data_IF_273676942290
#
_entry.id   IF_273676942290
#
_cell.length_a   1.000
_cell.length_b   1.000
_cell.length_c   1.000
_cell.angle_alpha   90.00
_cell.angle_beta   90.00
_cell.angle_gamma   90.00
#
_symmetry.space_group_name_H-M   'P 1'
#
loop_
_entity.id
_entity.type
_entity.pdbx_description
1 polymer ?
#
# COMPACT_ATOMS: atom_id res chain seq x y z
N UNK A 1 0.25 0.76 61.12
CA UNK A 1 -0.08 1.27 59.89
C UNK A 1 -1.32 2.13 59.98
N UNK A 2 -1.59 3.29 59.94
CA UNK A 2 -2.41 4.46 59.81
C UNK A 2 -3.09 4.91 58.52
N UNK A 3 -4.25 4.55 57.59
CA UNK A 3 -4.46 5.22 56.13
C UNK A 3 -4.71 6.59 56.91
N UNK A 4 -4.12 7.45 55.44
CA UNK A 4 -4.06 8.93 55.53
C UNK A 4 -4.99 9.78 54.09
N UNK A 5 -6.31 10.40 54.49
CA UNK A 5 -6.67 10.81 53.69
C UNK A 5 -6.47 12.04 52.92
N UNK A 6 -4.92 11.86 52.44
CA UNK A 6 -4.73 13.40 52.60
C UNK A 6 -4.40 13.34 50.91
N UNK A 7 -4.71 14.77 50.17
CA UNK A 7 -5.14 14.66 48.69
C UNK A 7 -3.96 14.10 47.86
N UNK A 8 -3.46 13.24 47.44
CA UNK A 8 -2.73 12.51 46.65
C UNK A 8 -3.02 11.52 45.99
N UNK A 9 -3.48 11.40 44.38
CA UNK A 9 -3.82 10.40 43.61
C UNK A 9 -2.51 9.45 43.62
N UNK A 10 -1.90 9.38 43.85
CA UNK A 10 -0.72 8.75 43.87
C UNK A 10 -0.36 7.57 45.09
N UNK A 11 -0.15 6.27 44.47
CA UNK A 11 0.52 5.19 45.51
C UNK A 11 1.56 5.83 46.25
N UNK A 12 1.17 6.13 47.68
CA UNK A 12 2.42 6.37 48.67
C UNK A 12 2.20 5.96 49.58
N UNK A 13 3.40 5.68 50.16
CA UNK A 13 3.49 5.38 51.62
C UNK A 13 5.00 6.18 52.35
N UNK A 14 4.78 6.07 53.77
CA UNK A 14 5.93 6.92 54.97
C UNK A 14 6.27 5.33 55.57
N UNK A 15 7.21 5.24 55.28
CA UNK A 15 8.35 4.02 55.92
C UNK A 15 8.93 4.40 57.18
N UNK A 16 9.91 3.76 58.25
CA UNK A 16 10.74 4.08 59.17
C UNK A 16 11.80 3.18 58.78
N UNK A 17 12.99 3.56 59.25
CA UNK A 17 14.41 3.04 58.68
C UNK A 17 14.61 1.11 58.74
N UNK A 18 13.56 0.90 59.42
CA UNK A 18 13.62 -0.44 59.31
C UNK A 18 12.45 -1.26 58.01
N UNK A 19 12.05 -0.01 57.84
CA UNK A 19 11.17 0.09 56.54
C UNK A 19 9.48 -1.04 56.76
N UNK A 20 9.05 -0.30 58.45
CA UNK A 20 7.91 -0.34 58.55
C UNK A 20 7.11 0.80 57.77
N UNK A 21 5.79 0.47 57.47
CA UNK A 21 4.68 0.91 56.93
C UNK A 21 4.34 2.11 58.30
N UNK A 22 4.09 3.10 58.16
CA UNK A 22 3.76 3.92 58.98
C UNK A 22 2.44 4.59 58.59
N UNK A 23 2.48 4.86 57.51
CA UNK A 23 1.10 6.16 56.88
C UNK A 23 1.30 5.30 55.30
N UNK A 24 0.05 5.45 55.11
CA UNK A 24 -0.17 4.75 53.27
C UNK A 24 -1.55 5.45 53.10
N UNK A 25 -1.54 5.90 51.12
CA UNK A 25 -2.26 6.50 50.93
C UNK A 25 -3.83 4.91 50.44
N UNK A 26 -4.99 5.24 50.16
CA UNK A 26 -5.27 4.42 49.29
C UNK A 26 -5.17 3.32 48.44
N UNK A 27 -4.72 4.51 47.11
CA UNK A 27 -3.88 3.65 45.85
C UNK A 27 -2.79 2.93 46.37
N UNK A 28 -1.71 2.82 47.46
CA UNK A 28 -1.03 2.77 47.82
C UNK A 28 -1.54 0.80 48.42
N UNK A 29 -2.74 1.02 49.07
CA UNK A 29 -3.19 -0.42 49.63
C UNK A 29 -3.61 -0.97 47.99
N UNK A 30 -4.33 -0.52 47.17
CA UNK A 30 -4.32 -1.32 46.03
C UNK A 30 -3.07 -2.23 45.21
N UNK A 31 -2.40 -1.54 45.42
CA UNK A 31 -1.08 -1.49 44.42
C UNK A 31 -0.21 -2.78 45.88
N UNK A 32 -0.39 -2.19 46.83
CA UNK A 32 0.42 -3.32 48.02
C UNK A 32 -0.49 -4.35 48.37
N UNK A 33 0.16 -5.78 48.94
CA UNK A 33 -0.68 -6.58 49.77
C UNK A 33 -0.12 -5.73 51.14
N UNK A 34 -0.72 -4.91 51.92
CA UNK A 34 -0.77 -4.19 52.90
C UNK A 34 -0.12 -5.10 53.97
N UNK A 35 1.26 -5.36 53.74
CA UNK A 35 2.39 -5.97 55.29
C UNK A 35 2.56 -4.80 55.87
N UNK A 36 3.26 -5.27 57.13
CA UNK A 36 3.70 -4.07 58.22
C UNK A 36 5.39 -3.87 57.78
N UNK A 37 6.04 -4.65 57.08
CA UNK A 37 7.23 -4.48 56.52
C UNK A 37 7.23 -4.10 54.63
N UNK A 38 7.73 -2.56 54.45
CA UNK A 38 7.43 -2.79 52.87
C UNK A 38 8.60 -3.56 52.19
N UNK A 39 9.42 -4.27 52.72
CA UNK A 39 9.98 -5.25 51.96
C UNK A 39 9.60 -6.56 51.61
N UNK A 40 8.40 -6.48 52.51
CA UNK A 40 7.60 -7.83 52.24
C UNK A 40 7.03 -8.13 51.08
N UNK A 41 6.67 -6.85 50.16
CA UNK A 41 6.20 -6.21 48.70
C UNK A 41 7.38 -6.68 47.64
N UNK A 42 8.67 -6.62 48.17
CA UNK A 42 9.39 -6.12 47.43
C UNK A 42 9.64 -8.07 46.60
N UNK A 43 10.20 -8.07 45.72
CA UNK A 43 10.93 -9.42 44.85
C UNK A 43 12.28 -9.32 45.75
N UNK A 44 12.73 -10.83 46.42
CA UNK A 44 14.21 -11.34 46.65
C UNK A 44 15.08 -10.97 46.04
N UNK A 45 14.76 -10.62 44.62
CA UNK A 45 16.44 -10.34 44.03
C UNK A 45 16.40 -8.79 44.06
N UNK A 46 15.35 -7.92 44.48
CA UNK A 46 15.37 -6.46 44.40
C UNK A 46 15.67 -5.89 46.08
N UNK A 47 15.59 -7.29 46.88
CA UNK A 47 15.63 -6.31 48.30
C UNK A 47 17.26 -5.50 48.87
N UNK A 48 18.36 -6.33 48.27
CA UNK A 48 19.49 -5.87 48.12
C UNK A 48 20.11 -4.14 47.54
N UNK A 49 19.01 -4.08 46.32
CA UNK A 49 18.86 -2.58 45.79
C UNK A 49 18.23 -1.49 46.74
N UNK A 50 16.98 -2.30 47.06
CA UNK A 50 16.12 -1.67 48.33
C UNK A 50 17.13 -0.86 49.90
N UNK A 51 17.16 -2.10 50.33
CA UNK A 51 18.11 -2.17 51.51
C UNK A 51 19.51 -0.72 51.28
N UNK A 52 20.02 -1.10 50.26
CA UNK A 52 21.18 -0.35 49.86
C UNK A 52 21.07 1.64 49.83
N UNK A 53 19.84 1.63 49.02
CA UNK A 53 19.58 2.64 48.25
C UNK A 53 18.53 3.74 48.75
N UNK A 54 17.75 3.07 49.57
CA UNK A 54 16.57 3.41 50.29
C UNK A 54 17.08 4.00 51.85
N UNK A 55 18.30 5.12 52.19
CA UNK A 55 18.48 5.01 53.33
C UNK A 55 18.64 6.66 53.98
N UNK A 56 18.90 6.87 54.96
CA UNK A 56 19.00 8.31 55.32
C UNK A 56 20.13 9.50 54.57
N UNK A 57 21.25 8.42 54.27
CA UNK A 57 22.70 9.22 53.84
C UNK A 57 22.24 9.57 51.91
N UNK A 58 21.65 9.22 51.31
CA UNK A 58 21.09 8.91 50.31
C UNK A 58 19.92 9.79 49.60
N UNK A 59 19.57 10.71 50.70
CA UNK A 59 18.89 11.54 50.06
C UNK A 59 17.55 11.41 49.03
N UNK A 60 17.52 12.00 48.32
CA UNK A 60 16.35 11.63 46.75
C UNK A 60 16.93 11.02 45.88
N UNK A 61 16.34 9.35 46.37
CA UNK A 61 16.35 8.68 45.08
C UNK A 61 15.62 7.63 44.42
N UNK A 62 16.03 7.97 43.42
CA UNK A 62 15.02 6.77 42.05
C UNK A 62 15.50 5.41 41.86
N UNK A 63 14.76 4.40 42.48
CA UNK A 63 15.15 3.30 41.95
C UNK A 63 14.08 2.25 41.15
N UNK A 64 14.46 1.30 40.15
CA UNK A 64 13.18 0.53 39.91
C UNK A 64 13.86 -0.71 40.27
N UNK A 65 12.86 -0.91 40.70
CA UNK A 65 12.28 -3.00 41.51
C UNK A 65 11.40 -3.47 40.86
N UNK A 66 11.56 -4.65 41.10
CA UNK A 66 10.18 -5.82 41.15
C UNK A 66 9.74 -5.69 42.59
N UNK A 67 8.21 -6.04 42.32
CA UNK A 67 7.77 -6.15 43.39
C UNK A 67 6.69 -7.31 43.16
N UNK A 68 5.96 -8.06 44.03
CA UNK A 68 5.27 -9.30 44.06
C UNK A 68 3.55 -8.84 44.51
N UNK A 69 3.18 -9.10 43.38
CA UNK A 69 1.46 -9.28 44.24
C UNK A 69 0.49 -10.62 43.47
N UNK A 70 0.40 -11.11 44.64
CA UNK A 70 -0.80 -12.26 44.82
C UNK A 70 0.16 -13.51 44.14
N UNK A 71 0.60 -13.75 42.63
CA UNK A 71 1.38 -14.93 41.75
C UNK A 71 2.42 -13.91 40.63
N UNK A 72 1.74 -12.66 40.70
CA UNK A 72 2.73 -11.70 39.80
C UNK A 72 3.59 -11.14 40.22
N UNK A 73 4.92 -10.53 39.19
CA UNK A 73 5.87 -9.28 39.43
C UNK A 73 5.41 -8.83 38.80
N UNK A 74 5.66 -7.40 38.83
CA UNK A 74 5.91 -6.51 38.37
C UNK A 74 6.69 -5.74 38.78
N UNK A 75 6.89 -4.59 37.52
CA UNK A 75 8.02 -3.80 37.54
C UNK A 75 7.71 -2.12 38.29
N UNK A 76 8.63 -1.97 39.34
CA UNK A 76 8.06 -0.23 39.81
C UNK A 76 8.98 0.50 39.88
N UNK A 77 8.84 1.78 39.52
CA UNK A 77 9.69 2.89 39.45
C UNK A 77 9.40 3.53 41.01
N UNK A 78 10.61 3.40 42.15
CA UNK A 78 10.37 4.29 43.50
C UNK A 78 10.93 5.34 43.39
N UNK A 79 10.45 6.30 44.21
CA UNK A 79 10.87 7.90 44.38
C UNK A 79 10.61 7.76 46.29
N UNK A 80 12.12 7.99 46.54
CA UNK A 80 12.13 7.86 47.74
C UNK A 80 12.53 9.34 48.39
N UNK A 81 12.12 9.90 49.58
CA UNK A 81 12.47 11.38 49.81
C UNK A 81 12.18 11.19 51.51
N UNK A 82 13.32 10.96 51.84
CA UNK A 82 13.79 10.84 53.28
C UNK A 82 13.65 12.32 54.03
N UNK A 83 11.86 12.99 54.48
CA UNK A 83 11.95 13.89 55.35
C UNK A 83 12.71 14.09 56.85
N UNK A 84 12.94 12.90 57.17
CA UNK A 84 14.07 13.32 58.50
C UNK A 84 14.88 11.92 58.56
N UNK A 85 15.94 11.91 59.42
CA UNK A 85 16.82 10.90 60.11
C UNK A 85 15.65 9.63 59.99
N UNK A 86 14.11 9.68 60.52
CA UNK A 86 13.81 8.60 60.85
C UNK A 86 12.67 7.93 59.86
N UNK A 87 11.88 8.81 59.28
CA UNK A 87 11.16 8.58 58.45
C UNK A 87 11.34 9.09 56.95
N UNK A 88 11.05 8.26 55.74
CA UNK A 88 10.70 8.07 54.27
C UNK A 88 9.73 8.17 53.58
N UNK A 89 9.59 9.20 52.87
CA UNK A 89 8.56 9.44 51.52
C UNK A 89 8.39 8.10 50.76
N UNK A 90 7.48 7.38 50.36
CA UNK A 90 8.41 6.65 49.11
C UNK A 90 6.94 6.57 48.10
N UNK A 91 6.83 6.81 46.85
CA UNK A 91 5.95 7.33 45.83
C UNK A 91 6.71 6.13 45.28
N UNK A 92 5.43 5.38 44.30
CA UNK A 92 5.83 3.84 43.77
C UNK A 92 4.91 4.15 42.12
N UNK A 93 5.55 4.10 41.07
CA UNK A 93 4.98 4.55 40.03
C UNK A 93 4.89 2.80 39.06
N UNK A 94 3.96 1.97 39.16
CA UNK A 94 4.11 0.50 38.20
C UNK A 94 4.38 0.75 36.49
N UNK A 95 4.98 0.19 36.07
CA UNK A 95 4.95 -0.05 34.74
C UNK A 95 4.35 -0.71 33.87
N UNK A 96 3.41 -0.56 33.31
CA UNK A 96 2.70 -1.37 32.29
C UNK A 96 3.17 -1.95 31.04
N UNK A 97 3.04 -3.38 30.83
CA UNK A 97 4.11 -4.04 29.53
C UNK A 97 3.15 -3.69 28.12
N UNK A 98 2.15 -3.16 28.69
CA UNK A 98 1.09 -2.63 26.98
C UNK A 98 1.96 -2.25 25.89
N UNK A 99 3.26 -1.56 26.39
CA UNK A 99 3.92 -1.32 25.39
C UNK A 99 4.84 -2.44 24.19
N UNK A 100 5.04 -3.87 24.90
CA UNK A 100 5.59 -4.42 24.10
C UNK A 100 4.24 -5.13 23.25
N UNK A 101 3.23 -5.76 24.17
CA UNK A 101 2.44 -6.27 23.19
C UNK A 101 1.91 -5.46 21.82
N UNK A 102 2.04 -3.55 21.71
CA UNK A 102 1.29 -2.96 20.87
C UNK A 102 2.85 -3.14 19.42
N UNK A 103 4.00 -3.17 20.20
CA UNK A 103 5.18 -3.35 19.17
C UNK A 103 4.68 -4.95 18.58
N UNK A 104 4.81 -5.66 19.41
CA UNK A 104 4.36 -7.18 18.35
C UNK A 104 2.93 -7.25 17.59
N UNK A 105 1.85 -6.78 17.77
CA UNK A 105 1.05 -6.65 16.97
C UNK A 105 1.57 -5.34 15.71
N UNK A 106 2.61 -4.17 15.86
CA UNK A 106 2.82 -3.55 14.68
C UNK A 106 3.57 -4.46 13.77
N UNK A 107 4.55 -4.79 14.17
CA UNK A 107 4.67 -5.86 14.09
C UNK A 107 4.52 -6.89 13.06
N UNK A 108 3.45 -7.67 13.06
CA UNK A 108 2.51 -8.25 12.28
C UNK A 108 1.79 -7.62 11.36
N UNK A 109 1.32 -7.11 11.64
CA UNK A 109 0.87 -6.32 11.11
C UNK A 109 1.27 -5.24 9.67
N UNK A 110 2.70 -5.17 9.84
CA UNK A 110 3.63 -4.23 8.97
C UNK A 110 3.87 -5.33 8.13
N UNK A 111 4.34 -6.60 8.69
CA UNK A 111 4.54 -7.97 7.89
C UNK A 111 3.50 -8.17 6.91
N UNK A 112 2.36 -8.43 7.50
CA UNK A 112 1.00 -8.79 6.36
C UNK A 112 0.73 -7.78 5.23
N UNK A 113 0.58 -6.56 5.72
CA UNK A 113 0.81 -5.35 4.93
C UNK A 113 2.06 -5.39 3.70
N UNK A 114 3.37 -5.83 4.47
CA UNK A 114 4.45 -5.98 3.22
C UNK A 114 3.99 -7.14 2.09
N UNK A 115 3.45 -8.41 2.76
CA UNK A 115 3.07 -9.77 2.18
C UNK A 115 1.87 -9.20 1.26
N UNK A 116 0.80 -8.74 1.68
CA UNK A 116 -0.44 -8.27 0.71
C UNK A 116 0.13 -6.85 -0.35
N UNK A 117 1.58 -6.26 0.01
CA UNK A 117 1.49 -5.06 -1.03
C UNK A 117 2.32 -5.90 -2.13
N UNK A 118 3.32 -7.05 -1.70
CA UNK A 118 4.00 -7.66 -2.68
C UNK A 118 3.02 -8.56 -3.76
N UNK A 119 1.74 -9.55 -3.01
CA UNK A 119 0.59 -10.24 -4.00
C UNK A 119 -0.15 -8.87 -4.89
N UNK A 120 -0.53 -7.85 -4.15
CA UNK A 120 -1.00 -6.56 -5.24
C UNK A 120 -0.09 -6.38 -6.59
N UNK A 121 0.90 -6.00 -6.08
CA UNK A 121 1.95 -5.80 -7.20
C UNK A 121 2.32 -6.60 -8.37
N UNK A 122 2.61 -7.97 -7.84
CA UNK A 122 2.39 -8.80 -8.72
C UNK A 122 1.04 -9.20 -9.73
N UNK A 123 0.20 -9.19 -9.01
CA UNK A 123 -1.44 -8.77 -9.60
C UNK A 123 -1.72 -7.65 -10.98
N UNK A 124 -1.01 -6.54 -10.40
CA UNK A 124 -1.43 -5.51 -10.95
C UNK A 124 -0.53 -5.92 -12.59
N UNK A 125 1.36 -6.45 -12.21
CA UNK A 125 1.82 -6.47 -13.11
C UNK A 125 1.58 -7.41 -14.28
N UNK A 126 0.64 -8.58 -13.63
CA UNK A 126 -0.06 -9.86 -14.48
C UNK A 126 -1.22 -9.43 -15.11
N UNK A 127 -2.05 -8.19 -14.76
CA UNK A 127 -3.06 -7.32 -15.26
C UNK A 127 -2.31 -6.36 -16.42
N UNK A 128 -1.70 -5.60 -15.92
CA UNK A 128 -0.53 -4.68 -17.11
C UNK A 128 -0.58 -5.70 -18.17
N UNK A 129 0.35 -6.39 -18.13
CA UNK A 129 1.13 -7.68 -19.34
C UNK A 129 -0.53 -8.13 -20.10
N UNK A 130 -1.56 -8.79 -19.67
CA UNK A 130 -2.79 -9.17 -20.34
C UNK A 130 -3.49 -7.87 -20.59
N UNK A 131 -3.40 -7.26 -20.46
CA UNK A 131 -4.25 -5.79 -21.61
C UNK A 131 -3.07 -5.54 -22.11
N UNK A 132 -2.02 -5.57 -22.23
CA UNK A 132 -1.07 -5.17 -23.65
C UNK A 132 -1.38 -6.45 -23.90
N UNK A 133 -1.26 -7.52 -24.13
CA UNK A 133 -1.39 -8.57 -24.80
C UNK A 133 -2.66 -8.32 -25.39
N UNK A 134 -3.87 -8.18 -25.25
CA UNK A 134 -5.37 -7.42 -25.42
C UNK A 134 -4.99 -7.03 -26.43
N UNK A 135 -4.57 -5.64 -25.93
CA UNK A 135 -4.30 -4.53 -26.60
C UNK A 135 -3.57 -4.99 -28.29
N UNK A 136 -2.20 -6.00 -28.52
CA UNK A 136 -2.12 -6.39 -29.71
C UNK A 136 -3.04 -6.99 -30.22
N UNK A 137 -3.54 -8.12 -29.63
CA UNK A 137 -4.54 -9.27 -30.20
C UNK A 137 -6.03 -8.37 -30.68
N UNK A 138 -6.10 -6.84 -30.22
CA UNK A 138 -7.30 -6.05 -30.76
C UNK A 138 -7.05 -5.42 -32.51
N UNK A 139 -5.74 -5.99 -33.01
CA UNK A 139 -5.60 -5.56 -34.08
C UNK A 139 -4.73 -6.18 -35.09
N UNK A 140 -4.78 -7.62 -35.09
CA UNK A 140 -3.89 -8.54 -35.77
C UNK A 140 -4.08 -8.33 -37.30
N UNK A 141 -2.88 -8.49 -38.08
CA UNK A 141 -2.64 -8.54 -39.35
C UNK A 141 -2.85 -9.89 -39.56
N UNK A 142 -3.95 -10.02 -40.90
CA UNK A 142 -4.33 -10.87 -41.37
C UNK A 142 -4.20 -11.00 -42.77
N UNK A 143 -3.84 -12.12 -43.49
CA UNK A 143 -2.85 -11.86 -44.36
C UNK A 143 -4.15 -12.78 -45.78
N UNK A 144 -4.97 -11.66 -46.46
CA UNK A 144 -6.03 -12.14 -47.39
C UNK A 144 -5.13 -12.65 -48.63
N UNK A 145 -4.65 -11.69 -49.29
CA UNK A 145 -3.90 -12.60 -50.39
C UNK A 145 -2.52 -12.09 -50.47
N UNK A 146 -1.96 -12.11 -51.95
CA UNK A 146 -0.33 -11.75 -51.82
C UNK A 146 -0.46 -10.19 -52.07
N UNK A 147 -1.65 -9.39 -52.04
CA UNK A 147 -1.48 -8.13 -52.32
C UNK A 147 -2.52 -7.49 -51.22
N UNK A 148 -3.45 -8.17 -50.73
CA UNK A 148 -4.45 -7.37 -49.64
C UNK A 148 -3.98 -7.99 -48.20
N UNK A 149 -3.96 -7.32 -47.18
CA UNK A 149 -4.21 -8.01 -45.90
C UNK A 149 -5.44 -6.78 -44.89
N UNK A 150 -5.80 -7.64 -43.94
CA UNK A 150 -6.67 -6.72 -43.22
C UNK A 150 -6.13 -6.80 -41.82
N UNK A 151 -6.77 -5.67 -41.21
CA UNK A 151 -6.31 -5.22 -40.01
C UNK A 151 -7.06 -4.96 -39.46
N UNK A 152 -8.61 -5.90 -38.49
CA UNK A 152 -9.91 -5.53 -37.69
C UNK A 152 -9.77 -4.96 -36.37
N UNK A 153 -9.98 -4.25 -36.53
CA UNK A 153 -9.91 -3.25 -34.86
C UNK A 153 -11.23 -3.23 -34.16
N UNK A 154 -11.08 -3.61 -33.21
CA UNK A 154 -12.25 -3.76 -32.00
C UNK A 154 -12.22 -3.02 -30.68
N UNK A 155 -13.31 -2.56 -30.10
CA UNK A 155 -13.60 -1.85 -29.07
C UNK A 155 -13.19 0.34 -28.78
N UNK A 156 -12.88 0.67 -28.26
CA UNK A 156 -12.67 2.39 -27.96
C UNK A 156 -11.09 1.93 -28.42
N UNK A 157 -10.59 2.75 -29.31
CA UNK A 157 -9.68 3.66 -30.02
C UNK A 157 -8.87 4.67 -29.01
N UNK A 158 -7.97 4.25 -27.96
CA UNK A 158 -7.42 5.15 -27.09
C UNK A 158 -5.89 5.36 -27.87
N UNK A 159 -4.96 5.56 -27.39
CA UNK A 159 -3.83 6.37 -27.06
C UNK A 159 -3.19 5.20 -27.56
N UNK A 160 -3.52 4.27 -25.78
CA UNK A 160 -2.37 2.95 -25.31
C UNK A 160 -2.60 1.51 -26.69
N UNK A 161 -4.05 1.32 -26.96
CA UNK A 161 -4.48 0.25 -28.21
C UNK A 161 -3.38 0.79 -29.41
N UNK A 162 -3.72 1.91 -29.79
CA UNK A 162 -3.04 2.44 -31.08
C UNK A 162 -1.48 2.55 -30.79
N UNK A 163 -0.85 2.49 -30.03
CA UNK A 163 0.76 2.55 -29.88
C UNK A 163 0.84 0.98 -30.16
N UNK A 164 0.51 0.41 -28.65
CA UNK A 164 0.45 -1.14 -28.88
C UNK A 164 0.79 -1.93 -30.37
N UNK A 165 -0.51 -1.12 -31.23
CA UNK A 165 -0.31 -2.36 -32.69
C UNK A 165 0.28 -1.42 -33.91
N UNK A 166 1.03 -0.16 -33.66
CA UNK A 166 2.09 0.73 -34.79
C UNK A 166 2.29 0.42 -35.22
N UNK A 167 4.02 -0.27 -34.48
CA UNK A 167 4.87 -1.08 -35.11
C UNK A 167 4.62 -2.03 -35.72
N UNK A 168 4.02 -3.33 -34.71
CA UNK A 168 3.17 -4.30 -35.64
C UNK A 168 3.09 -3.99 -36.54
N UNK A 169 2.19 -3.48 -37.01
CA UNK A 169 1.16 -3.16 -38.34
C UNK A 169 2.00 -2.18 -39.45
N UNK A 170 3.09 -1.84 -38.71
CA UNK A 170 4.07 -1.33 -39.70
C UNK A 170 5.13 -2.03 -40.59
N UNK A 171 5.39 -2.94 -39.07
CA UNK A 171 6.31 -3.94 -39.35
C UNK A 171 6.24 -5.14 -40.42
N UNK A 172 4.59 -5.49 -40.15
CA UNK A 172 4.03 -6.53 -40.78
C UNK A 172 3.59 -6.16 -42.61
N UNK A 173 3.42 -4.59 -42.25
CA UNK A 173 3.15 -4.26 -43.73
C UNK A 173 4.76 -4.14 -44.59
N UNK A 174 5.73 -3.62 -43.94
CA UNK A 174 6.96 -3.62 -44.30
C UNK A 174 7.14 -5.22 -44.73
N UNK A 175 7.37 -5.99 -44.11
CA UNK A 175 7.57 -7.73 -44.36
C UNK A 175 6.99 -8.53 -45.86
N UNK A 176 5.36 -8.08 -45.79
CA UNK A 176 4.74 -9.09 -46.90
C UNK A 176 4.67 -8.22 -48.21
N UNK A 177 5.14 -6.86 -48.45
CA UNK A 177 5.05 -6.22 -49.34
C UNK A 177 3.49 -6.01 -49.74
N UNK A 178 2.81 -5.75 -49.25
CA UNK A 178 1.15 -6.26 -50.16
C UNK A 178 1.04 -4.70 -50.50
N UNK A 179 -0.12 -4.77 -51.62
CA UNK A 179 -0.12 -2.83 -51.90
C UNK A 179 -1.09 -2.61 -51.18
N UNK A 180 -1.75 -3.47 -50.61
CA UNK A 180 -3.39 -3.17 -50.02
C UNK A 180 -3.54 -3.60 -48.73
N UNK A 181 -4.02 -2.23 -47.97
CA UNK A 181 -4.31 -2.73 -46.45
C UNK A 181 -5.63 -2.21 -46.19
N UNK A 182 -6.58 -2.92 -45.65
CA UNK A 182 -8.09 -2.87 -45.19
C UNK A 182 -8.23 -2.90 -43.53
N UNK A 183 -8.47 -1.60 -43.22
CA UNK A 183 -9.01 -1.15 -41.74
C UNK A 183 -9.96 -1.61 -41.46
N UNK A 184 -10.93 -2.15 -40.59
CA UNK A 184 -12.37 -2.87 -40.24
C UNK A 184 -12.40 -1.61 -38.91
N UNK A 185 -13.35 -0.66 -39.43
CA UNK A 185 -13.94 -0.24 -38.10
C UNK A 185 -15.70 -0.82 -37.61
N UNK A 186 -16.09 -1.65 -38.42
CA UNK A 186 -17.40 -2.07 -37.94
C UNK A 186 -16.99 -2.14 -36.10
N UNK A 187 -16.28 -2.90 -35.97
CA UNK A 187 -16.30 -3.27 -34.02
C UNK A 187 -16.04 -2.04 -33.29
N UNK A 188 -15.84 -1.07 -33.89
CA UNK A 188 -15.18 0.05 -33.07
C UNK A 188 -16.05 1.33 -32.39
N UNK A 189 -15.79 1.24 -31.60
CA UNK A 189 -17.26 2.24 -30.56
C UNK A 189 -16.59 3.81 -30.73
N UNK A 190 -16.12 4.50 -30.04
CA UNK A 190 -15.60 5.98 -29.64
C UNK A 190 -14.22 5.66 -29.90
N UNK A 191 -13.30 7.33 -30.19
CA UNK A 191 -12.18 7.43 -30.44
C UNK A 191 -12.21 8.79 -29.99
N UNK A 192 -11.43 9.38 -29.42
CA UNK A 192 -10.68 10.94 -28.68
C UNK A 192 -9.49 11.64 -30.20
N UNK A 193 -9.67 12.85 -29.96
CA UNK A 193 -8.50 13.15 -30.71
C UNK A 193 -7.24 13.53 -30.79
N UNK A 194 -6.85 12.93 -29.23
CA UNK A 194 -5.16 12.11 -29.49
C UNK A 194 -5.17 10.96 -30.15
N UNK A 195 -5.89 9.33 -30.07
CA UNK A 195 -5.83 8.38 -30.78
C UNK A 195 -6.47 8.78 -32.51
N UNK A 196 -6.94 10.06 -32.78
CA UNK A 196 -7.36 10.42 -34.19
C UNK A 196 -5.43 10.80 -35.13
N UNK A 197 -4.95 11.17 -33.59
CA UNK A 197 -3.25 11.95 -34.28
C UNK A 197 -2.74 10.28 -34.70
N UNK A 198 -2.69 9.74 -33.82
CA UNK A 198 -2.08 8.58 -33.60
C UNK A 198 -2.48 7.67 -35.33
N UNK A 199 -3.67 7.68 -35.18
CA UNK A 199 -3.93 6.65 -36.48
C UNK A 199 -3.26 7.30 -37.72
N UNK A 200 -3.42 8.87 -37.58
CA UNK A 200 -3.16 9.94 -38.91
C UNK A 200 -1.77 9.04 -38.78
N UNK A 201 -1.11 9.39 -37.94
CA UNK A 201 0.61 8.86 -38.08
C UNK A 201 0.76 7.86 -38.48
N UNK A 202 -0.35 6.35 -38.50
CA UNK A 202 0.46 4.73 -39.09
C UNK A 202 -0.33 5.14 -40.21
N UNK A 203 -1.53 5.55 -40.49
CA UNK A 203 -2.28 5.62 -42.35
C UNK A 203 -1.09 6.92 -42.99
N UNK A 204 -0.23 7.96 -42.39
CA UNK A 204 1.06 8.54 -43.46
C UNK A 204 2.37 7.71 -43.50
N UNK A 205 2.86 6.74 -42.25
CA UNK A 205 3.49 5.76 -42.75
C UNK A 205 3.40 4.64 -43.37
N UNK A 206 1.99 4.25 -43.65
CA UNK A 206 1.50 3.59 -44.99
C UNK A 206 1.41 3.65 -46.13
N UNK A 207 1.06 5.23 -45.95
CA UNK A 207 1.32 5.93 -47.35
C UNK A 207 2.45 5.83 -47.77
N UNK A 208 3.70 6.49 -47.23
CA UNK A 208 4.97 6.63 -47.13
C UNK A 208 5.55 5.06 -47.63
N UNK A 209 5.15 4.30 -47.43
CA UNK A 209 5.76 2.92 -47.87
C UNK A 209 4.90 2.79 -49.35
N UNK A 210 4.03 3.13 -50.00
CA UNK A 210 3.94 3.47 -50.90
C UNK A 210 1.91 2.28 -50.43
N UNK A 211 2.06 1.86 -49.87
CA UNK A 211 0.46 1.09 -49.19
C UNK A 211 -1.10 1.79 -50.00
N UNK A 212 -2.12 0.97 -50.37
CA UNK A 212 -3.30 1.63 -50.16
C UNK A 212 -4.23 1.34 -49.16
N UNK A 213 -4.03 2.25 -48.57
CA UNK A 213 -5.01 1.99 -47.30
C UNK A 213 -6.71 1.91 -47.11
N UNK A 214 -7.50 1.14 -47.10
CA UNK A 214 -8.88 1.45 -47.28
C UNK A 214 -9.57 1.08 -46.03
N UNK A 215 -10.48 2.26 -45.51
CA UNK A 215 -11.16 2.15 -44.53
C UNK A 215 -12.69 1.54 -44.38
N UNK A 216 -13.09 0.40 -43.43
CA UNK A 216 -13.83 -0.44 -43.94
C UNK A 216 -15.00 -0.15 -42.50
N UNK A 217 -16.65 0.19 -42.84
CA UNK A 217 -17.45 -0.46 -41.82
C UNK A 217 -16.96 0.64 -40.85
N UNK A 218 -16.95 2.21 -41.43
CA UNK A 218 -17.05 3.57 -40.25
C UNK A 218 -18.60 4.09 -40.09
N UNK A 219 -18.85 4.52 -39.20
CA UNK A 219 -20.07 4.87 -38.77
C UNK A 219 -19.81 6.50 -39.10
N UNK A 220 -21.20 7.09 -39.65
CA UNK A 220 -21.43 8.21 -40.53
C UNK A 220 -20.73 10.10 -39.41
N UNK A 221 -20.70 9.21 -37.63
CA UNK A 221 -20.15 10.57 -36.94
C UNK A 221 -18.78 10.16 -36.88
N UNK A 222 -18.09 8.79 -36.91
CA UNK A 222 -16.34 8.40 -37.39
C UNK A 222 -16.12 9.23 -38.53
N UNK A 223 -16.69 9.31 -39.52
CA UNK A 223 -16.32 9.27 -41.08
C UNK A 223 -16.16 10.93 -41.28
N UNK A 224 -17.24 11.91 -40.23
CA UNK A 224 -16.27 13.06 -40.56
C UNK A 224 -15.53 13.34 -40.06
N UNK A 225 -14.72 12.65 -38.84
CA UNK A 225 -13.86 13.11 -37.98
C UNK A 225 -12.75 11.85 -38.77
N UNK A 226 -12.60 11.66 -39.69
CA UNK A 226 -11.54 10.73 -40.77
C UNK A 226 -11.13 11.58 -42.07
N UNK A 227 -12.10 12.66 -42.06
CA UNK A 227 -12.50 13.73 -43.26
C UNK A 227 -11.29 14.18 -43.63
N UNK A 228 -10.89 14.43 -42.28
CA UNK A 228 -9.97 15.71 -42.19
C UNK A 228 -8.42 15.30 -42.61
N UNK A 229 -8.38 13.65 -42.88
CA UNK A 229 -7.24 13.20 -42.90
C UNK A 229 -7.30 12.49 -44.09
N UNK A 230 -8.35 12.22 -44.68
CA UNK A 230 -7.87 11.14 -46.30
C UNK A 230 -8.15 12.10 -47.31
N UNK A 231 -8.02 13.37 -47.12
CA UNK A 231 -7.37 14.36 -48.32
C UNK A 231 -6.61 14.33 -48.22
N UNK A 232 -5.64 14.28 -47.23
CA UNK A 232 -3.62 14.05 -47.68
C UNK A 232 -3.52 12.99 -48.09
N UNK A 233 -4.10 12.01 -47.71
CA UNK A 233 -3.57 10.57 -47.70
C UNK A 233 -4.20 9.67 -49.18
N UNK A 234 -5.02 10.11 -49.46
CA UNK A 234 -5.98 9.08 -51.01
C UNK A 234 -6.37 8.29 -50.02
N UNK A 235 -7.43 8.21 -49.12
CA UNK A 235 -7.67 7.33 -48.33
C UNK A 235 -8.90 6.82 -48.74
N UNK A 236 -9.37 5.26 -48.89
CA UNK A 236 -10.46 4.95 -49.96
C UNK A 236 -11.65 4.02 -48.29
N UNK A 237 -12.90 4.73 -48.88
CA UNK A 237 -13.86 3.95 -48.03
C UNK A 237 -14.91 3.02 -48.28
N UNK A 238 -15.32 2.34 -47.32
CA UNK A 238 -15.97 1.28 -47.97
C UNK A 238 -16.70 0.80 -47.14
N UNK A 239 -18.51 0.48 -47.50
CA UNK A 239 -19.74 0.28 -46.19
C UNK A 239 -19.17 -1.06 -45.55
N UNK A 240 -18.98 -2.07 -46.15
CA UNK A 240 -18.81 -3.39 -45.38
C UNK A 240 -17.64 -4.07 -45.90
N UNK A 241 -17.36 -4.93 -45.53
CA UNK A 241 -15.84 -5.94 -45.13
C UNK A 241 -16.25 -6.88 -46.61
N UNK A 242 -17.90 -7.42 -46.60
CA UNK A 242 -17.84 -8.30 -48.02
C UNK A 242 -17.51 -7.27 -48.90
N UNK A 243 -17.86 -6.63 -49.44
CA UNK A 243 -17.96 -5.47 -50.63
C UNK A 243 -15.97 -5.48 -50.78
N UNK A 244 -15.56 -5.16 -49.80
CA UNK A 244 -14.13 -4.73 -49.76
C UNK A 244 -13.44 -6.47 -50.33
N UNK A 245 -13.54 -7.58 -49.46
CA UNK A 245 -13.24 -8.98 -49.79
C UNK A 245 -13.97 -9.22 -51.40
N UNK A 246 -14.77 -8.64 -52.25
CA UNK A 246 -15.56 -8.85 -53.71
C UNK A 246 -14.49 -8.13 -54.90
N UNK A 247 -13.77 -6.83 -53.67
CA UNK A 247 -13.43 -6.05 -54.76
C UNK A 247 -11.62 -6.12 -54.77
N UNK A 248 -11.23 -6.42 -54.00
CA UNK A 248 -9.70 -7.14 -53.39
C UNK A 248 -9.33 -7.72 -53.72
N UNK A 249 -9.63 -9.35 -53.10
CA UNK A 249 -9.32 -10.57 -52.70
C UNK A 249 -10.12 -11.78 -53.71
N UNK A 250 -10.91 -11.12 -54.98
CA UNK A 250 -11.41 -11.82 -55.82
C UNK A 250 -10.14 -12.35 -57.21
#
# INVERSE_FOLDING_TARGET
MRQVHDQLPVPFVTIDRKFYILEYTPEASELLNLNPSFLESVDQDSHDKVIKWVNPDAGKVNIEINMHKESEVFLIDLYVHWKNDLQAEVIMMPKYEANNHVSGMLEKLQKRLNDTNFELLEEKDKLEAAVDQNNRLSAPYIRLTTDTALIPLFGDLDERKLFAIKDQVLEEAHHYNHDRILFDFTGVGAFNPESLHLLRDIFKSLFYMGKEVVIIGIKPDQARKLNEMSIQMNLKYMHSLQKAIEKYCS
#
